data_IF_941265137318
#
_entry.id   IF_941265137318
#
_cell.length_a   1.000
_cell.length_b   1.000
_cell.length_c   1.000
_cell.angle_alpha   90.00
_cell.angle_beta   90.00
_cell.angle_gamma   90.00
#
_symmetry.space_group_name_H-M   'P 1'
#
loop_
_entity.id
_entity.type
_entity.pdbx_description
1 polymer ?
#
# COMPACT_ATOMS: atom_id res chain seq x y z
N UNK A 1 11.32 -3.80 -5.42
CA UNK A 1 11.93 -2.94 -4.42
C UNK A 1 11.11 -2.46 -3.30
N UNK A 2 9.77 -2.42 -2.61
CA UNK A 2 9.02 -2.81 -1.84
C UNK A 2 9.94 -3.82 -0.59
N UNK A 3 9.71 -4.89 -0.96
CA UNK A 3 10.43 -6.13 -0.33
C UNK A 3 11.17 -5.43 0.39
N UNK A 4 12.36 -4.82 0.20
CA UNK A 4 13.56 -4.07 1.20
C UNK A 4 13.40 -3.64 2.13
N UNK A 5 12.65 -2.89 2.08
CA UNK A 5 11.72 -1.83 4.22
C UNK A 5 11.12 -2.68 4.40
N UNK A 6 10.36 -3.56 4.39
CA UNK A 6 9.38 -4.81 4.83
C UNK A 6 10.08 -5.52 5.14
N UNK A 7 11.16 -6.23 4.62
CA UNK A 7 12.34 -7.07 4.91
C UNK A 7 13.37 -6.68 6.18
N UNK A 8 13.50 -5.57 5.85
CA UNK A 8 14.69 -4.98 7.04
C UNK A 8 13.87 -4.46 8.48
N UNK A 9 12.55 -3.62 7.70
CA UNK A 9 11.55 -3.00 9.03
C UNK A 9 10.90 -4.87 9.86
N UNK A 10 10.96 -5.54 8.90
CA UNK A 10 10.06 -6.83 9.55
C UNK A 10 10.29 -7.24 10.68
N UNK A 11 11.86 -7.58 11.24
CA UNK A 11 12.42 -8.02 12.44
C UNK A 11 12.31 -6.96 13.10
N UNK A 12 12.32 -5.79 13.03
CA UNK A 12 11.99 -4.86 14.54
C UNK A 12 10.09 -4.37 14.82
N UNK A 13 9.94 -5.10 13.38
CA UNK A 13 7.82 -5.25 13.47
C UNK A 13 7.59 -6.07 14.80
N UNK A 14 8.33 -7.43 14.22
CA UNK A 14 8.65 -8.61 15.30
C UNK A 14 8.42 -8.34 16.71
N UNK A 15 9.47 -7.33 16.70
CA UNK A 15 10.11 -7.03 18.36
C UNK A 15 8.82 -6.14 19.00
N UNK A 16 7.96 -5.40 18.19
CA UNK A 16 7.41 -4.28 18.41
C UNK A 16 5.92 -5.51 19.00
N UNK A 17 5.71 -6.14 18.35
CA UNK A 17 4.24 -7.12 17.89
C UNK A 17 4.37 -8.18 19.29
N UNK A 18 5.32 -8.38 19.90
CA UNK A 18 5.74 -9.83 20.54
C UNK A 18 4.63 -9.80 21.64
N UNK A 19 3.93 -9.03 21.60
CA UNK A 19 2.83 -9.09 23.02
C UNK A 19 1.61 -8.59 22.61
N UNK A 20 1.54 -8.41 21.07
CA UNK A 20 0.12 -8.35 20.08
C UNK A 20 -0.50 -9.59 19.81
N UNK A 21 -2.25 -9.68 19.79
CA UNK A 21 -2.49 -10.69 19.18
C UNK A 21 -2.97 -9.93 17.64
N UNK A 22 -2.00 -10.53 16.86
CA UNK A 22 -1.60 -9.96 15.38
C UNK A 22 -1.77 -11.15 14.65
N UNK A 23 -2.35 -10.88 13.59
CA UNK A 23 -2.47 -11.76 12.54
C UNK A 23 -1.38 -11.44 11.32
N UNK A 24 -0.04 -11.83 11.03
CA UNK A 24 0.83 -11.09 9.92
C UNK A 24 0.62 -11.13 9.00
N UNK A 25 0.28 -10.03 7.89
CA UNK A 25 0.04 -10.22 6.63
C UNK A 25 1.46 -11.06 6.11
N UNK A 26 1.42 -12.03 4.95
CA UNK A 26 2.29 -13.15 4.28
C UNK A 26 3.06 -12.32 3.29
N UNK A 27 4.45 -12.30 2.95
CA UNK A 27 4.80 -11.06 2.33
C UNK A 27 4.31 -11.51 0.67
N UNK A 28 3.96 -12.84 0.24
CA UNK A 28 3.66 -12.68 -1.13
C UNK A 28 1.90 -12.07 -1.46
N UNK A 29 1.51 -11.41 -0.35
CA UNK A 29 0.18 -11.22 -0.02
C UNK A 29 0.23 -9.82 0.06
N UNK A 30 1.42 -9.49 0.13
CA UNK A 30 1.17 -7.74 0.50
C UNK A 30 1.06 -7.10 -1.15
N UNK A 31 0.28 -6.23 -1.08
CA UNK A 31 -0.48 -5.21 -1.64
C UNK A 31 -1.19 -3.95 -1.54
N UNK A 32 -0.55 -2.68 -2.13
CA UNK A 32 -1.46 -1.86 -2.35
C UNK A 32 -2.89 -1.63 -2.80
N UNK A 33 -3.85 -1.21 -2.55
CA UNK A 33 -5.24 -1.21 -3.04
C UNK A 33 -5.55 -0.04 -3.72
N UNK A 34 -5.68 0.24 -4.97
CA UNK A 34 -6.11 1.50 -5.77
C UNK A 34 -7.53 1.31 -5.84
N UNK A 35 -8.38 0.08 -6.00
CA UNK A 35 -9.98 0.25 -5.89
C UNK A 35 -10.49 -0.97 -5.25
N UNK A 36 -11.41 -0.59 -4.24
CA UNK A 36 -12.12 -1.71 -4.13
C UNK A 36 -13.64 -1.49 -4.81
N UNK A 37 -13.88 -2.31 -5.81
CA UNK A 37 -14.76 -2.26 -6.28
C UNK A 37 -16.65 -2.60 -5.67
N UNK A 38 -15.98 -3.84 -5.34
CA UNK A 38 -17.54 -4.39 -4.71
C UNK A 38 -16.61 -5.31 -3.06
N UNK A 39 -17.34 -5.56 -2.49
CA UNK A 39 -17.36 -6.08 -0.82
C UNK A 39 -18.92 -7.12 -0.54
N UNK A 40 -18.33 -7.69 0.33
CA UNK A 40 -19.47 -8.88 1.02
C UNK A 40 -21.03 -8.57 -0.06
N UNK A 41 -20.38 -9.25 -1.16
CA UNK A 41 -21.34 -9.67 -2.77
C UNK A 41 -21.40 -10.97 -2.36
N UNK A 42 -22.65 -11.35 -3.43
CA UNK A 42 -22.79 -12.90 -3.90
C UNK A 42 -21.54 -12.90 -5.01
N UNK A 43 -21.54 -14.09 -5.34
CA UNK A 43 -20.62 -14.55 -6.21
C UNK A 43 -21.34 -13.96 -7.97
N UNK A 44 -22.74 -14.50 -7.71
CA UNK A 44 -23.42 -13.79 -9.12
C UNK A 44 -23.20 -12.31 -9.59
N UNK A 45 -23.74 -11.70 -8.26
CA UNK A 45 -23.15 -10.06 -8.07
C UNK A 45 -22.10 -9.82 -8.95
N UNK A 46 -20.71 -10.58 -8.14
CA UNK A 46 -19.31 -10.32 -8.67
C UNK A 46 -19.04 -10.84 -10.06
N UNK A 47 -19.65 -11.52 -10.56
CA UNK A 47 -19.25 -12.38 -11.86
C UNK A 47 -20.31 -11.67 -12.61
N UNK A 48 -21.22 -11.07 -12.32
CA UNK A 48 -22.22 -10.00 -12.81
C UNK A 48 -21.01 -8.64 -13.58
N UNK A 49 -20.22 -8.11 -12.25
CA UNK A 49 -19.63 -7.10 -12.55
C UNK A 49 -18.80 -7.01 -12.91
N UNK A 50 -17.58 -8.60 -12.98
CA UNK A 50 -16.23 -9.02 -13.69
C UNK A 50 -16.89 -8.79 -15.34
N UNK A 51 -17.78 -9.20 -15.82
CA UNK A 51 -18.86 -9.82 -16.85
C UNK A 51 -18.39 -7.90 -17.95
N UNK A 52 -18.85 -7.16 -16.74
CA UNK A 52 -19.38 -5.64 -17.25
C UNK A 52 -17.68 -4.46 -17.09
N UNK A 53 -16.83 -4.94 -16.50
CA UNK A 53 -15.55 -4.80 -16.36
C UNK A 53 -14.34 -5.61 -17.42
N UNK A 54 -14.45 -6.65 -17.70
CA UNK A 54 -14.03 -7.59 -18.86
C UNK A 54 -13.32 -6.47 -19.91
N UNK A 55 -13.98 -6.02 -20.65
CA UNK A 55 -13.73 -5.15 -21.78
C UNK A 55 -12.37 -3.76 -21.25
N UNK A 56 -12.92 -3.64 -19.88
CA UNK A 56 -11.94 -2.35 -19.41
C UNK A 56 -10.55 -2.57 -18.77
N UNK A 57 -10.55 -3.98 -18.45
CA UNK A 57 -9.76 -4.05 -17.11
C UNK A 57 -8.25 -4.05 -17.59
N UNK A 58 -7.87 -4.03 -18.89
CA UNK A 58 -6.62 -3.83 -19.80
C UNK A 58 -6.59 -2.11 -19.58
N UNK A 59 -7.27 -1.55 -19.68
CA UNK A 59 -7.29 -0.15 -19.92
C UNK A 59 -7.01 0.09 -18.34
N UNK A 60 -7.72 -0.10 -17.43
CA UNK A 60 -7.28 0.20 -16.13
C UNK A 60 -6.03 -0.50 -15.38
N UNK A 61 -5.85 -1.47 -16.03
CA UNK A 61 -4.23 -2.44 -15.21
C UNK A 61 -3.46 -1.20 -15.64
N UNK A 62 -3.51 -1.26 -17.26
CA UNK A 62 -2.06 -0.83 -17.61
C UNK A 62 -1.96 0.72 -17.53
N UNK A 63 -3.04 1.61 -16.80
CA UNK A 63 -3.03 3.16 -16.81
C UNK A 63 -2.17 3.80 -16.39
N UNK A 64 -0.86 2.45 -15.73
CA UNK A 64 0.14 3.42 -14.87
C UNK A 64 1.18 3.37 -15.45
N UNK A 65 1.08 2.53 -17.06
CA UNK A 65 2.08 2.86 -18.06
C UNK A 65 2.09 4.35 -18.55
N UNK A 66 1.57 4.79 -18.43
CA UNK A 66 1.42 6.39 -19.46
C UNK A 66 1.02 7.39 -17.98
N UNK A 67 0.43 6.72 -16.84
CA UNK A 67 -0.13 7.62 -15.53
C UNK A 67 0.79 7.34 -14.43
N UNK A 68 1.91 7.43 -13.66
CA UNK A 68 2.75 7.38 -13.30
C UNK A 68 3.24 7.64 -11.88
N UNK A 69 2.31 7.80 -10.93
CA UNK A 69 1.71 8.34 -9.51
C UNK A 69 3.04 7.83 -8.71
N UNK A 70 4.13 8.87 -7.91
CA UNK A 70 4.83 8.20 -7.06
C UNK A 70 4.38 8.73 -5.50
N UNK A 71 4.79 7.61 -4.86
CA UNK A 71 4.64 7.47 -3.83
C UNK A 71 6.04 7.74 -2.81
N UNK A 72 5.68 8.59 -1.58
CA UNK A 72 7.20 9.02 -0.65
C UNK A 72 6.87 8.89 0.83
N UNK A 73 8.19 9.23 1.46
CA UNK A 73 8.08 9.45 3.09
C UNK A 73 7.17 8.03 3.72
N UNK A 74 7.77 6.64 3.56
CA UNK A 74 7.08 5.73 4.61
C UNK A 74 6.64 5.54 5.93
N UNK A 75 5.66 5.73 6.27
CA UNK A 75 5.21 5.71 7.58
C UNK A 75 4.21 4.81 8.52
N UNK A 76 4.60 3.95 9.44
CA UNK A 76 3.60 3.20 9.94
C UNK A 76 2.31 3.84 10.45
N UNK A 77 1.13 3.30 10.32
CA UNK A 77 0.40 3.93 10.87
C UNK A 77 -0.74 2.88 11.05
N UNK A 78 -1.71 3.06 11.88
CA UNK A 78 -2.74 2.07 12.81
C UNK A 78 -4.44 2.64 12.79
N UNK A 79 -5.53 1.57 12.69
CA UNK A 79 -6.83 1.95 13.30
C UNK A 79 -6.82 1.10 14.10
N UNK A 80 -8.35 1.32 14.48
CA UNK A 80 -8.66 0.12 15.45
C UNK A 80 -8.52 -1.48 14.47
N UNK A 81 -8.45 -2.01 13.27
CA UNK A 81 -8.63 -3.18 12.80
C UNK A 81 -6.88 -3.16 12.34
N UNK A 82 -6.12 -2.49 12.39
CA UNK A 82 -5.21 -2.60 11.59
C UNK A 82 -3.78 -2.09 11.45
N UNK A 83 -2.33 -3.05 11.37
CA UNK A 83 -1.26 -2.01 10.74
C UNK A 83 -1.11 -1.93 9.51
N UNK A 84 -0.54 -0.54 9.06
CA UNK A 84 -0.49 -0.53 7.57
C UNK A 84 1.12 0.15 7.48
N UNK A 85 1.68 -0.11 6.60
CA UNK A 85 2.62 1.04 5.86
C UNK A 85 1.98 1.71 4.82
N UNK A 86 2.24 3.43 5.27
CA UNK A 86 1.70 4.29 4.55
C UNK A 86 2.15 5.06 3.55
N UNK A 87 2.20 5.61 2.47
CA UNK A 87 3.04 6.72 1.67
C UNK A 87 1.97 7.95 1.64
N UNK A 88 2.71 9.66 1.03
CA UNK A 88 1.93 10.37 0.83
C UNK A 88 2.61 10.54 -0.31
N UNK A 89 1.52 11.08 -2.07
CA UNK A 89 2.09 11.39 -2.58
C UNK A 89 3.17 12.58 -3.02
N UNK A 90 4.32 11.89 -4.12
CA UNK A 90 5.37 12.52 -3.86
C UNK A 90 4.79 14.49 -4.64
N UNK A 91 5.79 15.27 -4.12
CA UNK A 91 5.47 16.76 -4.69
C UNK A 91 6.61 17.62 -5.41
N UNK A 92 7.55 16.85 -5.46
CA UNK A 92 8.69 17.02 -6.37
C UNK A 92 10.13 17.08 -6.13
N UNK A 93 9.68 16.08 -4.88
CA UNK A 93 11.31 15.73 -3.62
C UNK A 93 12.19 14.89 -4.21
N UNK A 94 13.12 15.14 -4.65
CA UNK A 94 13.76 14.31 -4.81
C UNK A 94 13.89 13.00 -6.38
N UNK A 95 13.62 14.23 -7.57
CA UNK A 95 12.92 13.23 -8.70
C UNK A 95 14.48 12.28 -8.76
N UNK A 96 14.14 11.09 -9.40
CA UNK A 96 15.22 10.54 -9.99
C UNK A 96 14.66 9.22 -11.00
N UNK A 97 15.44 8.43 -11.95
CA UNK A 97 15.17 7.92 -13.11
C UNK A 97 14.55 8.24 -14.12
N UNK A 98 15.09 9.93 -14.80
CA UNK A 98 14.51 11.06 -15.45
C UNK A 98 13.40 11.30 -15.31
N UNK A 99 13.19 11.32 -14.11
CA UNK A 99 11.73 12.32 -13.82
C UNK A 99 11.70 13.47 -13.37
N UNK A 100 10.99 14.31 -13.35
CA UNK A 100 11.02 15.53 -13.71
C UNK A 100 9.78 16.07 -12.40
N UNK A 101 9.66 17.41 -11.58
CA UNK A 101 8.91 17.98 -10.74
C UNK A 101 7.61 17.84 -11.42
N UNK A 102 7.50 17.91 -12.48
CA UNK A 102 6.66 18.19 -13.53
C UNK A 102 5.27 16.85 -13.75
N UNK A 103 6.26 15.46 -13.08
CA UNK A 103 5.46 14.03 -13.19
C UNK A 103 4.94 14.05 -11.98
N UNK A 104 5.72 14.78 -11.02
CA UNK A 104 4.90 14.66 -9.82
C UNK A 104 3.23 15.06 -9.14
N UNK A 105 3.08 15.79 -10.76
CA UNK A 105 1.37 16.36 -10.50
C UNK A 105 0.27 15.49 -10.58
N UNK A 106 1.01 14.14 -11.20
CA UNK A 106 -0.18 13.28 -11.60
C UNK A 106 0.30 12.26 -10.04
N UNK A 107 -0.98 12.64 -9.36
CA UNK A 107 -0.99 12.12 -8.01
C UNK A 107 -1.83 10.79 -7.75
N UNK A 108 -1.21 10.06 -6.95
CA UNK A 108 -1.90 8.37 -6.60
C UNK A 108 -3.45 8.77 -6.36
N UNK A 109 -3.86 10.35 -5.83
CA UNK A 109 -5.16 10.42 -6.13
C UNK A 109 -5.75 10.66 -7.63
N UNK A 110 -5.02 11.32 -8.45
CA UNK A 110 -5.62 11.09 -9.59
C UNK A 110 -5.85 9.55 -10.28
N UNK A 111 -4.77 8.57 -10.20
CA UNK A 111 -4.96 7.46 -10.53
C UNK A 111 -6.35 6.77 -9.74
N UNK A 112 -6.30 7.17 -8.52
CA UNK A 112 -7.57 6.44 -8.20
C UNK A 112 -8.88 6.79 -8.82
N UNK A 113 -9.10 8.26 -8.89
CA UNK A 113 -10.21 9.14 -9.68
C UNK A 113 -10.33 8.51 -11.23
N UNK A 114 -9.21 8.11 -11.80
CA UNK A 114 -9.58 7.64 -12.86
C UNK A 114 -9.94 6.40 -13.32
N UNK A 115 -9.19 5.49 -12.20
CA UNK A 115 -9.84 4.03 -12.32
C UNK A 115 -11.31 4.21 -11.50
N UNK A 116 -11.99 5.21 -11.23
CA UNK A 116 -12.98 5.17 -10.41
C UNK A 116 -13.83 5.57 -11.31
N UNK A 117 -13.51 6.28 -12.27
CA UNK A 117 -14.19 7.24 -13.81
C UNK A 117 -14.22 6.18 -14.79
N UNK A 118 -13.48 5.19 -14.82
CA UNK A 118 -13.49 3.97 -15.65
C UNK A 118 -14.23 3.28 -15.30
N UNK A 119 -14.56 2.69 -14.14
CA UNK A 119 -15.69 1.30 -13.71
C UNK A 119 -16.87 1.98 -13.70
N UNK A 120 -17.03 3.73 -13.29
CA UNK A 120 -18.19 4.11 -13.20
C UNK A 120 -19.04 4.04 -14.87
N UNK A 121 -18.28 4.67 -15.44
CA UNK A 121 -18.13 4.21 -17.23
C UNK A 121 -18.59 3.48 -17.80
N UNK A 122 -18.16 2.19 -17.20
CA UNK A 122 -18.73 0.96 -17.42
C UNK A 122 -19.94 0.24 -17.08
N UNK A 123 -20.29 1.73 -16.13
CA UNK A 123 -22.02 1.17 -15.57
C UNK A 123 -21.88 0.52 -14.21
N UNK A 124 -20.84 0.57 -13.29
CA UNK A 124 -20.64 -0.07 -11.94
C UNK A 124 -20.36 1.09 -11.03
N UNK A 125 -21.39 0.84 -9.65
CA UNK A 125 -21.14 1.38 -8.82
C UNK A 125 -19.92 1.05 -7.88
N UNK A 126 -19.29 2.10 -7.48
CA UNK A 126 -18.05 1.41 -6.39
C UNK A 126 -18.47 1.63 -5.11
N UNK A 127 -18.53 0.42 -4.61
CA UNK A 127 -18.91 -0.13 -3.06
C UNK A 127 -17.78 -0.35 -2.32
N UNK A 128 -16.77 0.71 -2.32
CA UNK A 128 -15.72 0.63 -1.43
C UNK A 128 -16.19 0.74 0.12
N UNK A 129 -15.69 -0.07 1.04
CA UNK A 129 -15.53 0.32 2.20
C UNK A 129 -14.95 1.07 3.16
N UNK A 130 -13.94 1.54 2.38
CA UNK A 130 -13.01 2.67 2.77
C UNK A 130 -12.89 3.51 1.73
N UNK A 131 -13.73 4.62 2.14
CA UNK A 131 -13.67 6.04 0.75
C UNK A 131 -12.48 6.85 0.96
N UNK A 132 -11.85 6.73 2.44
CA UNK A 132 -10.72 7.77 2.40
C UNK A 132 -9.25 7.25 1.47
N UNK A 133 -8.83 7.42 0.67
CA UNK A 133 -7.59 7.56 -0.56
C UNK A 133 -6.21 7.52 0.31
N UNK A 134 -6.51 6.43 0.90
CA UNK A 134 -5.01 6.16 1.62
C UNK A 134 -4.13 5.63 0.52
N UNK A 135 -2.68 5.78 0.55
CA UNK A 135 -1.93 5.10 0.00
C UNK A 135 -1.30 4.18 1.00
N UNK A 136 -1.62 2.84 1.49
CA UNK A 136 -1.19 1.60 2.20
C UNK A 136 -1.39 0.48 2.20
N UNK A 137 -0.60 -0.61 2.67
CA UNK A 137 -0.46 -1.57 2.54
C UNK A 137 -0.52 -2.21 3.71
N UNK A 138 -1.65 -3.32 3.82
CA UNK A 138 -1.89 -3.46 5.03
C UNK A 138 -0.78 -4.82 5.40
N UNK A 139 -0.24 -5.13 6.34
CA UNK A 139 0.96 -5.85 7.09
C UNK A 139 0.75 -6.43 7.93
N UNK A 140 -0.28 -5.80 9.03
CA UNK A 140 -0.78 -7.31 9.91
C UNK A 140 -2.45 -6.51 10.77
N UNK A 141 -3.07 -7.65 11.13
CA UNK A 141 -4.17 -6.93 11.47
C UNK A 141 -4.75 -7.86 13.16
N UNK A 142 -5.26 -6.93 13.67
CA UNK A 142 -5.71 -7.41 14.86
C UNK A 142 -6.71 -8.77 15.27
N UNK A 143 -6.26 -9.19 15.73
CA UNK A 143 -7.37 -10.73 15.74
C UNK A 143 -8.22 -10.46 17.18
N UNK A 144 -8.37 -9.32 17.47
CA UNK A 144 -9.49 -8.67 18.77
C UNK A 144 -9.68 -7.60 18.78
N UNK A 145 -10.51 -7.12 19.36
CA UNK A 145 -11.33 -5.42 19.21
C UNK A 145 -10.09 -4.81 20.71
N UNK A 146 -9.91 -6.18 21.30
CA UNK A 146 -8.76 -5.65 23.04
C UNK A 146 -7.07 -6.54 22.59
N UNK A 147 -6.47 -5.97 21.62
CA UNK A 147 -5.41 -6.47 21.54
C UNK A 147 -3.94 -6.71 22.43
N UNK A 148 -4.09 -6.18 23.71
CA UNK A 148 -3.55 -5.87 24.68
C UNK A 148 -4.10 -6.72 26.13
N UNK A 149 -5.52 -7.45 25.72
CA UNK A 149 -5.86 -8.30 26.15
C UNK A 149 -6.87 -7.60 27.34
N UNK A 150 -7.71 -8.63 27.86
CA UNK A 150 -8.99 -7.83 28.90
C UNK A 150 -10.68 -7.93 28.46
N UNK A 151 -10.92 -7.62 28.59
CA UNK A 151 -12.41 -7.39 28.90
C UNK A 151 -12.68 -5.79 28.38
N UNK A 152 -12.85 -5.44 26.93
CA UNK A 152 -13.31 -4.01 26.65
C UNK A 152 -13.96 -3.23 27.23
N UNK A 153 -15.35 -4.05 28.09
CA UNK A 153 -16.47 -3.51 28.53
C UNK A 153 -15.98 -3.68 29.89
N UNK A 154 -15.02 -3.93 30.16
CA UNK A 154 -15.10 -3.69 32.25
C UNK A 154 -14.16 -2.93 32.16
N UNK A 155 -14.91 -1.89 32.90
CA UNK A 155 -14.67 -0.67 33.49
C UNK A 155 -13.33 -1.12 34.67
N UNK A 156 -13.33 -1.70 35.33
CA UNK A 156 -11.91 -1.88 36.11
C UNK A 156 -10.75 -3.07 35.54
N UNK A 157 -10.70 -3.01 34.63
CA UNK A 157 -9.76 -3.17 33.10
C UNK A 157 -8.97 -1.63 33.52
N UNK A 158 -8.19 -1.59 34.26
CA UNK A 158 -6.87 -0.60 34.03
C UNK A 158 -6.41 -1.07 32.33
N UNK A 159 -6.89 -1.00 31.73
CA UNK A 159 -6.03 -1.13 30.37
C UNK A 159 -4.57 -0.55 30.93
N UNK A 160 -3.66 -1.81 30.14
CA UNK A 160 -2.58 -1.69 31.50
C UNK A 160 -1.89 -0.34 30.33
N UNK A 161 -1.67 0.88 30.59
CA UNK A 161 -1.72 2.31 30.25
C UNK A 161 0.17 2.56 29.77
N UNK A 162 0.44 1.62 30.44
CA UNK A 162 2.05 1.26 30.28
C UNK A 162 1.75 0.13 29.05
N UNK A 163 1.26 -0.83 28.85
CA UNK A 163 1.66 -1.23 27.60
C UNK A 163 1.13 -0.71 26.79
N UNK A 164 0.15 0.20 26.62
CA UNK A 164 -0.42 1.11 25.43
C UNK A 164 0.77 2.03 25.32
N UNK A 165 1.37 3.14 26.05
CA UNK A 165 2.00 3.95 26.06
C UNK A 165 3.43 3.14 25.52
N UNK A 166 4.26 1.97 25.76
CA UNK A 166 5.36 1.67 25.34
C UNK A 166 5.09 1.01 23.81
N UNK A 167 3.68 0.93 23.50
CA UNK A 167 3.52 -0.22 22.56
C UNK A 167 3.44 1.17 21.27
N UNK A 168 2.99 2.30 21.87
CA UNK A 168 2.74 3.65 21.04
C UNK A 168 4.06 4.22 20.72
N UNK A 169 5.24 4.20 21.63
CA UNK A 169 6.25 4.52 21.88
C UNK A 169 7.03 3.65 20.91
N UNK A 170 7.24 2.41 20.31
CA UNK A 170 7.82 1.60 19.70
C UNK A 170 7.51 1.68 18.31
N UNK A 171 5.88 2.13 17.79
CA UNK A 171 5.69 2.33 16.60
C UNK A 171 5.93 4.13 16.34
N UNK A 172 6.41 4.95 17.17
CA UNK A 172 7.41 6.10 17.19
C UNK A 172 8.32 6.19 16.65
N UNK A 173 9.21 5.16 17.11
CA UNK A 173 10.56 5.03 17.32
C UNK A 173 10.65 4.35 15.99
N UNK A 174 9.89 3.19 15.68
CA UNK A 174 9.60 2.95 13.57
C UNK A 174 9.73 4.10 12.86
N UNK A 175 8.75 4.97 13.37
CA UNK A 175 8.75 6.21 12.51
C UNK A 175 9.48 7.32 12.31
N UNK A 176 10.39 7.90 13.50
CA UNK A 176 11.63 8.41 13.17
C UNK A 176 12.67 7.36 12.45
N UNK A 177 12.66 6.41 12.28
CA UNK A 177 13.86 5.96 11.88
C UNK A 177 13.17 5.62 10.36
N UNK A 178 12.10 5.38 9.83
CA UNK A 178 11.16 5.29 9.01
C UNK A 178 11.95 7.12 7.75
N UNK A 179 11.49 7.84 9.03
CA UNK A 179 11.93 9.60 8.42
C UNK A 179 13.06 9.63 8.21
N UNK A 180 14.20 9.26 9.12
CA UNK A 180 15.77 9.63 9.15
C UNK A 180 16.12 8.59 7.81
N UNK A 181 16.07 7.28 7.96
CA UNK A 181 16.21 6.70 6.62
C UNK A 181 16.07 6.76 5.47
N UNK A 182 14.60 7.12 5.06
CA UNK A 182 14.00 6.70 3.73
C UNK A 182 13.02 7.70 3.20
N UNK A 183 12.96 8.77 3.96
CA UNK A 183 12.26 10.05 3.73
C UNK A 183 13.71 11.22 2.63
N UNK A 184 12.82 11.99 1.63
CA UNK A 184 13.98 12.95 1.01
C UNK A 184 14.90 13.21 1.91
N UNK A 185 15.71 13.55 1.71
CA UNK A 185 16.58 14.69 2.26
C UNK A 185 17.64 15.70 0.96
N UNK A 186 17.77 16.81 2.23
CA UNK A 186 18.31 17.54 0.21
C UNK A 186 19.38 17.59 -0.35
N UNK A 187 19.72 17.08 -1.40
CA UNK A 187 20.78 16.96 -2.09
C UNK A 187 21.47 15.01 -2.04
N UNK A 188 20.60 14.40 -1.48
CA UNK A 188 20.37 12.46 -1.30
C UNK A 188 19.61 11.87 -2.50
N UNK A 189 19.77 10.73 -3.00
CA UNK A 189 19.33 10.49 -3.62
C UNK A 189 18.56 9.18 -2.25
N UNK A 190 17.12 9.16 -2.84
CA UNK A 190 15.96 8.49 -1.83
C UNK A 190 16.43 6.89 -1.93
N UNK A 191 16.62 6.48 -0.44
CA UNK A 191 16.94 4.90 -0.45
C UNK A 191 16.00 4.07 -0.84
N UNK A 192 16.44 3.03 -1.67
CA UNK A 192 15.60 1.73 -2.21
C UNK A 192 14.58 1.62 -0.88
N UNK A 193 13.16 1.45 -1.24
CA UNK A 193 11.72 1.03 -0.91
C UNK A 193 11.02 2.92 -0.15
N UNK A 194 12.55 3.93 0.12
CA UNK A 194 11.62 4.95 0.41
C UNK A 194 10.90 6.11 -0.76
N UNK A 195 11.10 5.37 -1.34
CA UNK A 195 9.45 5.76 -2.53
C UNK A 195 9.13 4.22 -3.70
N UNK A 196 7.89 4.25 -3.88
CA UNK A 196 7.16 3.46 -4.94
C UNK A 196 6.89 4.51 -6.09
N UNK A 197 6.99 3.74 -7.26
CA UNK A 197 5.93 4.57 -8.64
C UNK A 197 4.87 3.43 -8.66
N UNK A 198 4.30 3.55 -8.72
CA UNK A 198 3.08 2.95 -8.50
C UNK A 198 2.94 2.21 -10.43
N UNK A 199 2.85 0.73 -10.03
CA UNK A 199 3.00 0.27 -11.72
C UNK A 199 4.23 -0.16 -12.17
N UNK A 200 5.25 0.22 -11.26
CA UNK A 200 7.30 -0.17 -11.82
C UNK A 200 7.17 -1.62 -11.46
N UNK A 201 7.70 -2.43 -12.79
CA UNK A 201 8.00 -3.68 -12.64
C UNK A 201 6.75 -4.62 -12.93
N UNK A 202 5.72 -4.33 -12.14
CA UNK A 202 4.21 -4.79 -13.01
C UNK A 202 2.88 -3.84 -12.84
N UNK A 203 2.30 -3.92 -13.68
CA UNK A 203 0.93 -2.60 -13.66
C UNK A 203 -0.01 -3.04 -12.45
N UNK A 204 -1.21 -2.58 -12.92
CA UNK A 204 -2.19 -3.16 -11.77
C UNK A 204 -2.99 -4.30 -11.38
N UNK A 205 -2.83 -5.17 -10.80
CA UNK A 205 -3.42 -6.85 -10.86
C UNK A 205 -4.45 -6.49 -10.31
N UNK A 206 -5.80 -6.77 -11.61
CA UNK A 206 -6.95 -6.51 -11.87
C UNK A 206 -7.82 -7.88 -11.30
N UNK A 207 -8.23 -7.86 -9.96
CA UNK A 207 -8.51 -9.54 -9.41
C UNK A 207 -9.80 -9.23 -8.65
N UNK A 208 -10.49 -10.53 -8.52
CA UNK A 208 -11.90 -10.81 -7.64
C UNK A 208 -11.51 -11.81 -6.93
N UNK A 209 -12.02 -11.92 -5.79
CA UNK A 209 -12.38 -13.12 -4.59
C UNK A 209 -12.02 -12.86 -3.28
N UNK A 210 -11.61 -13.48 -2.90
CA UNK A 210 -10.83 -12.98 -1.12
C UNK A 210 -10.02 -12.71 -1.08
N UNK A 211 -9.64 -11.48 -1.74
CA UNK A 211 -8.37 -11.03 -1.73
C UNK A 211 -7.63 -10.26 -0.49
N UNK A 212 -8.39 -9.80 0.65
CA UNK A 212 -7.99 -9.32 1.71
C UNK A 212 -7.28 -10.23 2.93
N UNK A 213 -7.27 -11.46 2.43
CA UNK A 213 -6.37 -12.20 3.24
C UNK A 213 -5.56 -13.14 2.40
N UNK A 214 -5.11 -12.88 1.12
CA UNK A 214 -4.35 -13.56 -0.38
C UNK A 214 -4.91 -14.20 -0.83
N UNK A 215 -6.78 -14.48 -1.09
CA UNK A 215 -6.99 -15.60 -1.89
C UNK A 215 -7.32 -14.79 -2.84
N UNK A 216 -8.32 -15.12 -3.24
CA UNK A 216 -8.65 -14.99 -4.87
C UNK A 216 -8.08 -14.96 -6.40
N UNK A 217 -7.88 -14.35 -7.24
CA UNK A 217 -7.65 -15.03 -8.39
C UNK A 217 -7.07 -13.81 -9.29
N UNK A 218 -6.12 -13.65 -10.14
CA UNK A 218 -6.14 -12.45 -10.67
C UNK A 218 -6.87 -12.54 -12.33
N UNK A 219 -7.82 -11.51 -13.03
CA UNK A 219 -8.19 -11.42 -14.07
C UNK A 219 -7.36 -11.17 -15.41
N UNK A 220 -6.75 -9.99 -14.78
CA UNK A 220 -6.08 -9.73 -15.96
C UNK A 220 -4.63 -8.71 -14.94
N UNK A 221 -3.15 -9.06 -15.28
CA UNK A 221 -2.22 -8.29 -14.61
C UNK A 221 -1.88 -7.43 -15.52
N UNK A 222 -1.73 -6.13 -15.26
CA UNK A 222 -1.11 -5.19 -16.02
C UNK A 222 0.25 -4.98 -16.27
N UNK A 223 0.79 -4.75 -17.63
CA UNK A 223 2.09 -4.18 -17.95
C UNK A 223 2.44 -3.42 -17.00
N UNK A 224 3.81 -3.85 -16.70
CA UNK A 224 4.94 -2.62 -15.95
C UNK A 224 5.47 -2.22 -16.63
N UNK A 225 6.51 -1.43 -16.09
CA UNK A 225 7.53 -0.24 -16.76
C UNK A 225 8.76 -0.38 -15.81
N UNK A 226 9.65 -0.77 -16.72
CA UNK A 226 11.12 -0.23 -15.63
C UNK A 226 12.05 1.29 -16.95
N UNK A 227 12.50 1.91 -15.53
CA UNK A 227 13.04 2.56 -16.66
C UNK A 227 14.06 2.52 -16.78
N UNK A 228 14.64 2.61 -18.04
CA UNK A 228 15.78 2.58 -19.29
C UNK A 228 16.94 2.74 -18.22
N UNK A 229 17.90 1.56 -17.78
CA UNK A 229 19.06 1.03 -17.23
C UNK A 229 19.74 2.64 -18.26
N UNK A 230 20.13 3.44 -17.35
CA UNK A 230 21.00 4.88 -17.45
C UNK A 230 22.14 4.12 -17.71
N UNK A 231 22.66 4.35 -19.15
CA UNK A 231 24.12 3.78 -19.78
C UNK A 231 25.12 4.19 -18.70
N UNK A 232 25.50 3.39 -17.79
CA UNK A 232 26.75 4.04 -17.01
C UNK A 232 27.87 4.48 -17.90
N UNK A 233 28.35 5.35 -18.37
CA UNK A 233 29.49 5.88 -18.99
C UNK A 233 30.93 4.78 -18.64
N UNK A 234 30.83 4.73 -17.49
CA UNK A 234 32.00 4.12 -16.70
C UNK A 234 31.72 2.30 -15.85
N UNK A 235 30.78 1.55 -17.02
CA UNK A 235 30.31 0.69 -16.56
C UNK A 235 31.32 -0.62 -15.36
N UNK A 236 30.82 -0.36 -14.06
CA UNK A 236 31.62 -1.39 -13.42
C UNK A 236 30.69 -1.90 -13.00
N UNK A 237 30.45 -3.16 -13.16
CA UNK A 237 29.46 -4.16 -12.34
C UNK A 237 30.00 -5.01 -11.72
N UNK A 238 28.75 -5.03 -10.52
CA UNK A 238 28.96 -5.53 -8.93
C UNK A 238 28.48 -6.93 -9.06
#
# INVERSE_FOLDING_TARGET
MLLQVISYALPLWILAAHNLDLWLMPLENLHLTVMEVAHSKSEEEIDGQIKKLKDHCKSIADHTCSHRARLIKPLLSYDSAALALSWVPAAGEAPSNGRTIEDDKYTYHHLRRDTYATISDAGIEVGSRYVIPSAHLTIARFNSPNVFGGNPLDESAALDLKKRTHWIKELEMINQWLEAEYWPQEGQPIKPGGQWVVGEEKGLDFRNGTLWYGGGSTIYLGEGFVYGEENDPNGIAN
#
